data_IF_579159619965
#
_entry.id   IF_579159619965
#
_cell.length_a   1.000
_cell.length_b   1.000
_cell.length_c   1.000
_cell.angle_alpha   90.00
_cell.angle_beta   90.00
_cell.angle_gamma   90.00
#
_symmetry.space_group_name_H-M   'P 1'
#
loop_
_entity.id
_entity.type
_entity.pdbx_description
1 polymer ?
#
# COMPACT_ATOMS: atom_id res chain seq x y z
N UNK A 1 -11.66 -12.17 15.25
CA UNK A 1 -12.52 -11.10 14.53
C UNK A 1 -12.65 -10.37 14.99
N UNK A 2 -13.12 -10.00 15.70
CA UNK A 2 -13.52 -8.47 16.59
C UNK A 2 -12.68 -7.17 17.02
N UNK A 3 -11.11 -7.41 16.66
CA UNK A 3 -10.28 -6.24 16.37
C UNK A 3 -10.52 -5.71 14.79
N UNK A 4 -11.21 -6.67 13.84
CA UNK A 4 -11.30 -5.91 12.94
C UNK A 4 -12.43 -5.02 12.52
N UNK A 5 -13.68 -5.48 12.97
CA UNK A 5 -14.78 -4.65 12.45
C UNK A 5 -14.65 -3.80 13.93
N UNK A 6 -14.49 -2.32 12.89
CA UNK A 6 -15.39 -1.14 13.85
C UNK A 6 -16.69 -0.26 12.31
N UNK A 7 -17.83 -0.33 13.19
CA UNK A 7 -18.71 -0.09 12.42
C UNK A 7 -18.48 1.50 11.48
N UNK A 8 -18.87 1.60 10.15
CA UNK A 8 -18.14 2.42 9.40
C UNK A 8 -18.55 3.89 9.94
N UNK A 9 -19.62 4.01 10.81
CA UNK A 9 -20.05 5.18 11.43
C UNK A 9 -19.34 5.84 12.33
N UNK A 10 -17.99 4.78 13.21
CA UNK A 10 -17.27 5.32 14.11
C UNK A 10 -15.52 5.77 13.29
N UNK A 11 -15.72 5.65 11.90
CA UNK A 11 -14.78 6.33 11.03
C UNK A 11 -14.54 7.63 11.34
N UNK A 12 -13.15 8.08 10.99
CA UNK A 12 -12.76 9.07 10.80
C UNK A 12 -13.45 10.48 9.68
N UNK A 13 -14.80 10.88 10.19
CA UNK A 13 -15.33 11.46 8.75
C UNK A 13 -15.15 12.66 7.95
N UNK A 14 -13.83 13.77 8.30
CA UNK A 14 -12.91 14.35 7.12
C UNK A 14 -12.28 13.17 6.14
N UNK A 15 -11.77 11.93 6.61
CA UNK A 15 -10.92 11.28 5.62
C UNK A 15 -11.94 10.23 4.99
N UNK A 16 -13.10 9.91 5.62
CA UNK A 16 -14.28 9.35 4.74
C UNK A 16 -14.55 10.11 3.82
N UNK A 17 -14.98 11.30 3.64
CA UNK A 17 -15.38 13.04 2.80
C UNK A 17 -14.01 12.80 1.97
N UNK A 18 -12.73 12.89 2.25
CA UNK A 18 -12.20 12.81 1.52
C UNK A 18 -12.04 11.60 0.57
N UNK A 19 -12.23 10.59 1.04
CA UNK A 19 -12.34 8.98 0.38
C UNK A 19 -13.39 9.11 -0.67
N UNK A 20 -14.02 9.79 -0.63
CA UNK A 20 -15.52 9.44 -1.30
C UNK A 20 -15.35 10.30 -2.95
N UNK A 21 -14.82 11.54 -2.34
CA UNK A 21 -14.05 12.52 -3.34
C UNK A 21 -13.25 12.15 -4.40
N UNK A 22 -12.11 11.26 -3.96
CA UNK A 22 -11.30 10.87 -4.36
C UNK A 22 -11.59 9.60 -5.13
N UNK A 23 -12.47 8.87 -4.76
CA UNK A 23 -13.18 7.75 -5.30
C UNK A 23 -14.28 8.00 -6.63
N UNK A 24 -14.89 9.42 -6.18
CA UNK A 24 -15.48 9.92 -7.37
C UNK A 24 -14.99 10.95 -8.78
N UNK A 25 -13.60 11.26 -8.27
CA UNK A 25 -12.70 11.88 -8.86
C UNK A 25 -12.42 10.31 -10.17
N UNK A 26 -12.10 9.58 -9.66
CA UNK A 26 -11.66 7.99 -10.42
C UNK A 26 -12.74 7.51 -11.22
N UNK A 27 -14.26 8.18 -11.16
CA UNK A 27 -15.23 8.12 -12.00
C UNK A 27 -15.32 8.83 -13.14
N UNK A 28 -14.99 10.22 -12.45
CA UNK A 28 -15.38 11.00 -13.26
C UNK A 28 -13.18 11.57 -14.06
N UNK A 29 -12.75 10.97 -13.99
CA UNK A 29 -11.74 10.95 -14.50
C UNK A 29 -11.37 9.60 -15.43
N UNK A 30 -12.05 8.46 -15.44
CA UNK A 30 -12.52 7.66 -16.17
C UNK A 30 -13.58 7.48 -17.34
N UNK A 31 -14.05 8.03 -17.16
CA UNK A 31 -15.01 8.92 -18.12
C UNK A 31 -14.08 9.95 -19.22
N UNK A 32 -13.38 10.79 -18.34
CA UNK A 32 -12.50 11.43 -18.94
C UNK A 32 -11.66 10.94 -20.27
N UNK A 33 -10.83 9.61 -19.67
CA UNK A 33 -10.07 8.86 -20.51
C UNK A 33 -10.92 8.20 -21.70
N UNK A 34 -11.96 8.34 -21.48
CA UNK A 34 -12.67 7.88 -22.77
C UNK A 34 -12.98 9.10 -23.58
N UNK A 35 -13.62 9.70 -23.12
CA UNK A 35 -14.25 10.96 -23.84
C UNK A 35 -13.47 12.13 -24.06
N UNK A 36 -12.23 12.56 -23.70
CA UNK A 36 -11.20 13.44 -23.85
C UNK A 36 -9.86 12.92 -24.57
N UNK A 37 -9.88 13.44 -25.77
CA UNK A 37 -8.53 12.83 -26.45
C UNK A 37 -7.33 13.51 -26.44
N UNK A 38 -6.91 14.74 -25.09
CA UNK A 38 -5.75 15.28 -25.13
C UNK A 38 -4.90 14.43 -24.20
N UNK A 39 -3.53 14.38 -25.03
CA UNK A 39 -2.47 13.67 -23.41
C UNK A 39 -1.54 14.07 -23.84
N UNK A 40 -1.09 13.87 -22.90
CA UNK A 40 0.35 14.29 -22.46
C UNK A 40 1.55 13.62 -22.38
N UNK A 41 2.37 13.88 -22.94
CA UNK A 41 3.31 12.68 -23.22
C UNK A 41 2.96 11.24 -23.99
N UNK A 42 1.62 11.09 -24.69
CA UNK A 42 0.99 10.32 -25.60
C UNK A 42 0.46 9.64 -23.93
N UNK A 43 -0.08 9.85 -22.99
CA UNK A 43 -0.89 9.50 -21.83
C UNK A 43 -2.13 10.38 -21.64
N UNK A 44 -3.35 10.00 -21.52
CA UNK A 44 -4.78 11.08 -21.55
C UNK A 44 -3.82 11.98 -20.50
N UNK A 45 -4.50 13.34 -20.40
CA UNK A 45 -4.41 13.75 -19.36
C UNK A 45 -5.51 13.59 -17.87
N UNK A 46 -6.68 12.93 -18.11
CA UNK A 46 -6.96 12.18 -16.97
C UNK A 46 -6.78 10.99 -16.13
N UNK A 47 -5.62 10.39 -16.89
CA UNK A 47 -4.69 9.17 -16.14
C UNK A 47 -4.41 9.54 -14.50
N UNK A 48 -3.92 10.99 -14.53
CA UNK A 48 -2.99 10.68 -13.62
C UNK A 48 -3.87 11.52 -12.60
N UNK A 49 -4.73 12.35 -12.58
CA UNK A 49 -6.48 12.41 -11.46
C UNK A 49 -6.80 10.91 -11.20
N UNK A 50 -6.78 9.92 -12.48
CA UNK A 50 -7.41 8.82 -11.93
C UNK A 50 -6.69 8.14 -10.71
N UNK A 51 -5.58 7.89 -11.14
CA UNK A 51 -4.00 7.24 -10.29
C UNK A 51 -4.11 7.70 -8.84
N UNK A 52 -4.22 9.01 -9.20
CA UNK A 52 -4.03 9.64 -7.78
C UNK A 52 -5.52 9.60 -6.76
N UNK A 53 -6.75 9.57 -7.35
CA UNK A 53 -7.76 9.25 -6.50
C UNK A 53 -7.26 8.20 -6.31
N UNK A 54 -7.40 7.13 -7.17
CA UNK A 54 -7.45 5.44 -6.49
C UNK A 54 -6.67 5.75 -5.08
N UNK A 55 -5.21 6.13 -5.22
CA UNK A 55 -3.91 5.61 -4.34
C UNK A 55 -4.51 6.87 -3.02
N UNK A 56 -4.90 7.84 -2.88
CA UNK A 56 -5.14 8.32 -2.00
C UNK A 56 -6.86 8.40 -1.39
N UNK A 57 -7.98 7.76 -2.10
CA UNK A 57 -9.20 7.60 -1.67
C UNK A 57 -8.62 6.02 -0.87
N UNK A 58 -8.05 4.99 -1.48
CA UNK A 58 -7.78 3.72 -0.60
C UNK A 58 -7.13 4.31 0.42
N UNK A 59 -5.80 5.00 0.28
CA UNK A 59 -5.23 5.49 1.78
C UNK A 59 -5.94 6.40 3.17
N UNK A 60 -6.87 6.98 2.45
CA UNK A 60 -7.38 8.01 3.52
C UNK A 60 -8.60 7.15 4.16
N UNK A 61 -9.17 6.35 3.14
CA UNK A 61 -10.12 5.00 4.40
C UNK A 61 -9.48 4.15 5.12
N UNK A 62 -8.21 3.80 4.56
CA UNK A 62 -7.41 2.80 5.10
C UNK A 62 -7.09 3.32 6.34
N UNK A 63 -6.72 5.07 6.41
CA UNK A 63 -6.39 5.69 7.24
C UNK A 63 -7.86 6.40 8.78
N UNK A 64 -8.67 6.43 8.05
CA UNK A 64 -10.13 6.67 8.64
C UNK A 64 -10.43 5.57 9.53
N UNK A 65 -9.94 3.94 8.95
CA UNK A 65 -9.94 2.63 9.74
C UNK A 65 -9.52 2.86 11.08
N UNK A 66 -8.01 3.19 11.36
CA UNK A 66 -6.28 2.92 11.48
C UNK A 66 -6.80 3.75 12.84
N UNK A 67 -7.32 5.15 12.44
CA UNK A 67 -7.66 6.15 13.49
C UNK A 67 -8.83 4.80 14.50
N UNK A 68 -9.60 4.26 14.26
CA UNK A 68 -10.52 4.05 15.09
C UNK A 68 -9.71 3.04 16.36
N UNK A 69 -8.59 2.86 15.68
CA UNK A 69 -7.58 1.77 16.63
C UNK A 69 -6.90 2.46 17.65
N UNK A 70 -6.49 3.67 17.43
CA UNK A 70 -6.19 4.69 18.44
C UNK A 70 -6.70 4.67 20.23
N UNK A 71 -5.62 4.10 21.00
CA UNK A 71 -6.15 4.05 22.81
C UNK A 71 -5.48 5.72 23.06
N UNK A 72 -4.14 5.94 22.35
CA UNK A 72 -3.43 6.72 23.11
C UNK A 72 -2.86 8.07 22.10
N UNK A 73 -3.22 9.11 22.46
CA UNK A 73 -3.08 10.69 21.14
C UNK A 73 -4.21 10.39 20.43
N UNK A 74 -5.64 10.64 20.65
CA UNK A 74 -6.71 10.36 19.61
C UNK A 74 -6.98 11.33 19.52
N UNK A 75 -6.80 12.81 20.37
CA UNK A 75 -6.59 14.32 19.76
C UNK A 75 -6.11 14.60 18.47
N UNK A 76 -4.64 13.93 18.97
CA UNK A 76 -3.74 13.96 18.25
C UNK A 76 -3.92 13.57 16.71
N UNK A 77 -4.11 11.98 16.63
CA UNK A 77 -4.52 11.43 15.63
C UNK A 77 -5.76 12.10 14.55
N UNK A 78 -6.81 12.07 15.34
CA UNK A 78 -8.09 13.25 14.83
C UNK A 78 -7.25 14.34 13.73
N UNK A 79 -6.66 15.10 14.60
CA UNK A 79 -6.14 16.32 14.09
C UNK A 79 -5.06 16.06 12.49
N UNK A 80 -4.33 15.27 12.98
CA UNK A 80 -3.55 15.10 11.63
C UNK A 80 -4.20 14.02 10.50
N UNK A 81 -5.28 13.61 10.91
CA UNK A 81 -6.26 13.01 10.21
C UNK A 81 -7.04 13.93 9.31
N UNK A 82 -7.67 15.03 9.78
CA UNK A 82 -8.31 16.47 9.27
C UNK A 82 -7.42 16.94 8.63
N UNK A 83 -6.08 17.23 8.81
CA UNK A 83 -4.80 17.93 8.06
C UNK A 83 -4.72 17.09 6.60
N UNK A 84 -4.23 15.94 7.15
CA UNK A 84 -3.88 14.92 6.08
C UNK A 84 -5.46 14.64 4.72
N UNK A 85 -6.34 15.00 5.23
CA UNK A 85 -7.86 15.20 4.19
C UNK A 85 -8.21 16.26 3.69
N UNK A 86 -7.67 16.97 4.14
CA UNK A 86 -7.53 18.74 3.52
C UNK A 86 -6.66 18.54 2.65
N UNK A 87 -5.00 18.51 3.12
CA UNK A 87 -4.61 18.64 2.15
C UNK A 87 -3.97 17.28 0.82
N UNK A 88 -4.42 16.20 1.19
CA UNK A 88 -4.95 15.27 -0.06
C UNK A 88 -5.64 15.96 -0.91
N UNK A 89 -6.99 16.57 -0.28
CA UNK A 89 -8.03 17.36 -1.25
C UNK A 89 -7.50 18.50 -1.99
N UNK A 90 -6.80 19.34 -1.36
CA UNK A 90 -6.32 20.41 -2.14
C UNK A 90 -5.48 19.98 -2.93
N UNK A 91 -4.24 18.93 -2.82
CA UNK A 91 -3.59 18.29 -3.87
C UNK A 91 -3.56 17.73 -4.92
N UNK A 92 -4.62 16.67 -4.77
CA UNK A 92 -5.87 16.19 -5.69
C UNK A 92 -6.36 16.91 -6.50
N UNK A 93 -6.68 18.00 -6.19
CA UNK A 93 -7.79 19.17 -6.29
C UNK A 93 -6.44 19.57 -7.66
N UNK A 94 -5.58 20.45 -7.07
CA UNK A 94 -4.77 21.26 -8.11
C UNK A 94 -3.97 20.20 -8.99
N UNK A 95 -3.83 18.90 -8.74
CA UNK A 95 -3.33 17.83 -9.93
C UNK A 95 -4.58 17.99 -11.30
N UNK A 96 -5.46 18.18 -10.49
CA UNK A 96 -6.66 17.72 -11.52
C UNK A 96 -7.53 18.59 -12.25
N UNK A 97 -7.15 19.92 -11.55
CA UNK A 97 -7.06 20.93 -12.44
C UNK A 97 -5.93 21.83 -13.52
N UNK A 98 -4.65 21.36 -13.21
CA UNK A 98 -3.54 20.79 -14.04
C UNK A 98 -4.11 20.36 -15.66
N UNK A 99 -4.30 19.06 -15.16
CA UNK A 99 -4.59 17.96 -16.19
C UNK A 99 -5.86 18.33 -16.94
N UNK A 100 -6.72 18.95 -16.49
CA UNK A 100 -8.15 19.20 -17.07
C UNK A 100 -7.69 20.88 -18.04
N UNK A 101 -6.70 21.57 -17.27
CA UNK A 101 -5.76 22.32 -18.19
C UNK A 101 -4.90 21.76 -19.56
N UNK A 102 -4.97 20.59 -19.36
CA UNK A 102 -4.20 20.30 -20.19
C UNK A 102 -2.66 19.62 -19.89
N UNK A 103 -1.87 20.77 -19.16
CA UNK A 103 -0.71 20.97 -18.60
C UNK A 103 -0.29 20.26 -17.62
N UNK A 104 1.58 20.30 -17.00
CA UNK A 104 1.87 19.35 -16.32
C UNK A 104 2.07 20.14 -14.85
N UNK A 105 1.07 19.05 -13.94
CA UNK A 105 1.57 19.72 -12.44
C UNK A 105 2.71 19.73 -12.00
N UNK A 106 3.16 18.64 -11.38
CA UNK A 106 4.27 18.65 -10.99
C UNK A 106 5.96 19.20 -12.02
N UNK A 107 6.78 19.70 -11.65
CA UNK A 107 7.68 20.16 -12.53
C UNK A 107 8.20 21.39 -13.69
N UNK A 108 6.51 21.44 -13.86
CA UNK A 108 6.10 22.64 -15.22
C UNK A 108 6.89 23.89 -13.67
N UNK A 109 7.84 24.80 -15.06
CA UNK A 109 8.63 25.78 -14.08
C UNK A 109 7.96 27.31 -15.11
N UNK A 110 6.78 27.03 -16.17
CA UNK A 110 6.27 28.33 -16.44
C UNK A 110 5.62 29.35 -15.51
N UNK A 111 6.89 30.13 -15.53
CA UNK A 111 6.47 31.21 -14.59
C UNK A 111 5.26 32.64 -14.94
N UNK A 112 5.20 32.36 -16.28
CA UNK A 112 3.95 33.56 -16.90
C UNK A 112 2.57 32.94 -16.58
N UNK A 113 2.50 31.66 -16.75
CA UNK A 113 1.03 31.34 -16.15
C UNK A 113 0.80 31.45 -14.63
N UNK A 114 -0.38 32.98 -14.40
CA UNK A 114 -0.54 32.81 -13.04
C UNK A 114 -1.21 31.40 -11.97
N UNK A 115 -1.87 30.35 -12.99
CA UNK A 115 -2.02 29.46 -12.03
C UNK A 115 -1.18 28.13 -12.42
N UNK A 116 -0.22 27.98 -13.20
CA UNK A 116 0.71 27.32 -13.16
C UNK A 116 1.82 28.05 -11.67
N UNK A 117 1.66 29.21 -11.39
CA UNK A 117 2.42 30.22 -10.60
C UNK A 117 2.07 29.54 -9.48
N UNK A 118 0.85 29.67 -9.26
CA UNK A 118 0.35 29.73 -7.91
C UNK A 118 0.31 28.25 -7.44
N UNK A 119 -0.08 27.09 -8.31
CA UNK A 119 -0.25 25.53 -8.21
C UNK A 119 1.00 24.82 -7.83
N UNK A 120 1.94 25.39 -8.75
CA UNK A 120 3.58 24.55 -8.41
C UNK A 120 4.10 24.59 -6.88
N UNK A 121 4.54 25.79 -6.44
CA UNK A 121 4.61 25.99 -4.94
C UNK A 121 4.29 24.93 -4.22
N UNK A 122 2.32 25.33 -4.32
CA UNK A 122 1.21 24.40 -3.15
C UNK A 122 1.44 22.67 -3.65
N UNK A 123 1.60 22.30 -4.82
CA UNK A 123 1.57 20.50 -4.71
C UNK A 123 3.24 20.48 -4.42
N UNK A 124 4.63 21.45 -4.79
CA UNK A 124 5.76 21.08 -4.21
C UNK A 124 6.13 21.07 -2.58
N UNK A 125 5.13 21.94 -1.89
CA UNK A 125 5.88 22.07 -0.22
C UNK A 125 4.22 21.34 0.53
N UNK A 126 2.90 21.26 -0.05
CA UNK A 126 1.56 20.45 0.45
C UNK A 126 2.20 19.03 0.24
N UNK A 127 2.69 18.32 -0.78
CA UNK A 127 3.36 16.41 -0.49
C UNK A 127 4.14 16.70 1.08
N UNK A 128 4.94 17.48 1.27
CA UNK A 128 5.33 17.76 2.95
C UNK A 128 4.41 17.61 3.74
N UNK A 129 3.54 18.60 3.77
CA UNK A 129 2.43 18.13 4.94
C UNK A 129 1.95 17.00 5.22
N UNK A 130 1.46 16.27 4.21
CA UNK A 130 1.45 15.31 3.71
C UNK A 130 1.58 14.21 4.34
N UNK A 131 3.32 14.25 4.13
CA UNK A 131 4.61 13.34 4.21
C UNK A 131 4.65 13.25 6.15
N UNK A 132 4.77 14.68 6.35
CA UNK A 132 4.93 15.12 8.31
C UNK A 132 3.73 14.58 8.77
N UNK A 133 2.38 14.97 8.27
CA UNK A 133 1.09 14.15 9.18
C UNK A 133 0.84 12.61 9.31
N UNK A 134 1.62 12.06 7.83
CA UNK A 134 2.09 10.70 8.20
C UNK A 134 2.63 9.71 9.14
N UNK A 135 4.17 10.94 9.06
CA UNK A 135 5.43 10.34 9.44
C UNK A 135 5.15 10.79 11.05
N UNK A 136 4.39 11.53 11.65
CA UNK A 136 3.65 11.65 13.04
C UNK A 136 2.63 10.37 13.69
N UNK A 137 1.77 10.19 12.14
CA UNK A 137 1.06 9.06 12.61
C UNK A 137 1.14 7.70 12.54
N UNK A 138 2.55 7.63 11.88
CA UNK A 138 2.89 6.44 11.89
C UNK A 138 3.21 6.17 13.31
N UNK A 139 4.25 7.20 13.40
CA UNK A 139 4.96 7.32 15.07
C UNK A 139 4.22 6.65 16.05
N UNK A 140 2.97 7.32 16.11
CA UNK A 140 1.90 7.59 17.27
C UNK A 140 1.21 6.10 17.48
N UNK A 141 1.14 5.26 15.77
CA UNK A 141 0.63 3.92 16.20
C UNK A 141 1.60 2.93 16.25
N UNK A 142 2.96 3.02 15.68
CA UNK A 142 4.22 2.30 16.46
C UNK A 142 4.72 2.18 17.74
N UNK A 143 4.17 3.01 18.30
CA UNK A 143 4.08 3.51 20.21
C UNK A 143 3.15 2.38 20.65
N UNK A 144 2.17 2.61 19.81
CA UNK A 144 0.94 1.79 20.31
C UNK A 144 0.92 0.09 20.14
N UNK A 145 0.34 -0.62 20.92
CA UNK A 145 -0.33 -1.95 20.71
C UNK A 145 -1.63 -1.83 20.71
N UNK A 146 -1.91 -1.61 19.46
CA UNK A 146 -3.71 -1.05 19.10
C UNK A 146 -4.40 -2.94 18.91
N UNK A 147 -3.83 -4.36 18.17
CA UNK A 147 -4.37 -4.83 17.90
C UNK A 147 -3.77 -6.95 18.46
N UNK A 148 -4.40 -7.39 17.75
CA UNK A 148 -3.20 -8.57 18.06
C UNK A 148 -2.11 -8.62 17.38
N UNK A 149 -0.98 -9.53 17.78
CA UNK A 149 -0.16 -9.72 17.10
C UNK A 149 0.12 -9.76 15.50
N UNK A 150 -0.87 -10.69 15.24
CA UNK A 150 -0.38 -10.57 13.12
C UNK A 150 -1.27 -9.10 12.93
N UNK A 151 -2.01 -8.02 13.52
CA UNK A 151 -2.34 -7.04 12.90
C UNK A 151 -1.46 -6.15 12.94
N UNK A 152 -0.70 -6.31 14.80
CA UNK A 152 0.40 -5.07 14.87
C UNK A 152 1.66 -5.13 14.19
N UNK A 153 1.88 -6.54 13.66
CA UNK A 153 3.07 -6.64 12.79
C UNK A 153 2.42 -6.39 11.14
N UNK A 154 1.65 -6.79 10.83
CA UNK A 154 1.17 -6.00 9.40
C UNK A 154 1.16 -4.31 9.05
N UNK A 155 0.58 -3.62 10.51
CA UNK A 155 0.60 -2.53 10.49
C UNK A 155 2.01 -1.71 10.80
N UNK A 156 2.91 -2.40 11.77
CA UNK A 156 4.12 -1.64 11.59
C UNK A 156 5.10 -2.28 10.53
N UNK A 157 4.89 -3.29 9.62
CA UNK A 157 5.67 -3.42 8.28
C UNK A 157 4.88 -2.44 7.52
N UNK A 158 4.03 -2.41 7.53
CA UNK A 158 2.83 -1.73 6.07
C UNK A 158 3.42 -0.18 6.11
N UNK A 159 2.90 0.44 7.81
CA UNK A 159 3.51 1.64 8.03
C UNK A 159 5.10 2.33 7.69
N UNK A 160 5.80 1.42 7.65
CA UNK A 160 7.83 1.24 7.62
C UNK A 160 7.34 1.40 5.73
N UNK A 161 6.89 0.38 4.98
CA UNK A 161 6.73 0.39 3.74
C UNK A 161 6.38 1.68 2.81
N UNK A 162 5.06 2.08 3.82
CA UNK A 162 4.61 3.54 3.21
C UNK A 162 5.46 4.59 3.27
N UNK A 163 6.26 4.76 4.67
CA UNK A 163 7.03 5.36 5.05
C UNK A 163 8.00 5.83 4.25
N UNK A 164 8.89 4.33 3.54
CA UNK A 164 9.56 4.52 2.32
C UNK A 164 8.80 4.83 1.24
N UNK A 165 8.12 4.48 0.81
CA UNK A 165 7.53 4.90 -0.29
C UNK A 165 7.19 6.52 -0.71
N UNK A 166 6.86 6.88 0.36
CA UNK A 166 6.50 8.30 0.38
C UNK A 166 8.21 9.05 0.26
N UNK A 167 9.02 8.34 1.11
CA UNK A 167 10.51 9.00 0.83
C UNK A 167 11.01 9.41 -0.33
N UNK A 168 10.76 8.31 -1.62
CA UNK A 168 10.90 7.89 -2.74
C UNK A 168 11.11 9.46 -3.49
N UNK A 169 9.65 9.80 -3.98
CA UNK A 169 9.42 10.76 -4.61
C UNK A 169 10.11 12.22 -4.39
N UNK A 170 10.33 12.55 -2.89
CA UNK A 170 10.90 13.89 -2.02
C UNK A 170 12.27 13.30 -2.36
N UNK A 171 12.88 12.27 -2.53
CA UNK A 171 14.46 12.02 -2.65
C UNK A 171 14.19 12.38 -4.25
N UNK A 172 13.45 12.39 -5.34
CA UNK A 172 13.77 12.32 -6.33
C UNK A 172 13.55 13.73 -6.82
N UNK A 173 12.65 14.53 -5.98
CA UNK A 173 12.42 15.78 -6.50
C UNK A 173 13.68 16.61 -6.15
N UNK A 174 14.42 16.47 -5.72
CA UNK A 174 15.69 16.71 -5.08
C UNK A 174 17.33 16.72 -6.03
N UNK A 175 16.87 15.30 -6.55
CA UNK A 175 17.72 14.83 -7.14
C UNK A 175 18.00 14.90 -8.87
N UNK A 176 18.54 14.62 -9.48
CA UNK A 176 18.45 14.82 -10.58
C UNK A 176 17.91 15.83 -11.62
N UNK A 177 17.99 16.59 -11.10
CA UNK A 177 17.86 17.94 -11.77
C UNK A 177 18.01 18.69 -12.83
N UNK A 178 17.49 18.26 -14.23
CA UNK A 178 17.42 18.26 -15.43
C UNK A 178 16.70 19.47 -16.00
N UNK A 179 17.23 20.59 -16.55
CA UNK A 179 16.02 21.28 -17.52
C UNK A 179 15.91 20.89 -18.57
N UNK A 180 14.49 20.60 -19.32
CA UNK A 180 14.07 20.68 -20.38
C UNK A 180 12.93 21.02 -20.73
N UNK A 181 12.43 21.44 -22.11
CA UNK A 181 11.08 21.81 -22.68
C UNK A 181 10.30 20.56 -22.98
N UNK A 182 9.18 20.33 -22.80
CA UNK A 182 7.73 19.51 -23.37
C UNK A 182 6.56 19.69 -23.67
N UNK A 183 6.09 19.71 -25.09
CA UNK A 183 4.74 20.26 -25.08
C UNK A 183 4.01 19.63 -24.81
N UNK A 184 2.92 20.60 -24.08
CA UNK A 184 1.81 20.12 -23.31
C UNK A 184 0.49 19.75 -24.21
N UNK A 185 -0.47 19.61 -23.79
CA UNK A 185 -1.52 18.68 -24.46
C UNK A 185 -2.44 19.70 -25.46
N UNK A 186 -2.14 21.21 -25.43
CA UNK A 186 -2.41 22.17 -26.31
C UNK A 186 -1.36 22.89 -26.85
N UNK A 187 -0.54 21.70 -27.58
CA UNK A 187 0.53 22.37 -28.19
C UNK A 187 1.71 23.53 -28.04
N UNK A 188 1.66 23.66 -26.67
CA UNK A 188 2.16 24.89 -25.65
C UNK A 188 4.04 24.60 -25.68
N UNK A 189 4.92 24.81 -25.44
CA UNK A 189 6.43 24.61 -25.06
C UNK A 189 5.97 25.13 -23.80
N UNK A 190 6.45 23.58 -22.82
CA UNK A 190 6.50 24.14 -21.16
C UNK A 190 7.88 23.92 -21.02
N UNK A 191 8.18 24.60 -20.08
CA UNK A 191 10.31 24.09 -19.40
C UNK A 191 9.66 23.70 -17.94
N UNK A 192 10.34 22.68 -18.46
CA UNK A 192 9.89 21.67 -16.93
C UNK A 192 11.77 21.17 -16.48
N UNK A 193 12.13 21.53 -14.83
CA UNK A 193 13.18 20.89 -14.25
C UNK A 193 13.45 19.71 -14.14
N UNK A 194 12.15 18.94 -14.55
CA UNK A 194 12.72 17.25 -14.54
C UNK A 194 11.32 16.41 -14.93
N UNK A 195 11.73 15.10 -14.89
CA UNK A 195 10.91 14.12 -15.20
C UNK A 195 10.87 13.15 -14.50
N UNK A 196 10.33 11.82 -14.73
CA UNK A 196 9.91 10.82 -13.55
C UNK A 196 10.54 9.72 -13.61
N UNK A 197 11.67 9.19 -14.73
CA UNK A 197 12.36 8.26 -15.22
C UNK A 197 13.93 8.16 -15.17
N UNK A 198 14.79 7.31 -14.88
CA UNK A 198 16.60 7.21 -15.07
C UNK A 198 16.59 6.66 -16.59
N UNK A 199 17.21 7.39 -17.59
CA UNK A 199 17.26 7.24 -18.73
C UNK A 199 16.01 7.09 -19.63
N UNK A 200 15.08 7.00 -19.55
CA UNK A 200 13.90 7.47 -19.82
C UNK A 200 12.50 8.78 -19.26
N UNK A 201 13.30 10.03 -19.13
CA UNK A 201 12.44 10.61 -18.33
C UNK A 201 10.58 10.97 -18.45
N UNK A 202 10.47 10.83 -19.73
CA UNK A 202 9.32 10.84 -20.17
C UNK A 202 8.05 9.45 -19.83
N UNK A 203 9.02 8.39 -19.69
CA UNK A 203 8.52 6.82 -19.41
C UNK A 203 7.46 6.61 -20.16
N UNK A 204 7.93 6.95 -21.68
CA UNK A 204 7.20 6.18 -22.72
C UNK A 204 6.68 4.49 -21.95
N UNK A 205 5.47 4.53 -22.10
CA UNK A 205 5.48 3.10 -20.68
C UNK A 205 4.08 2.69 -20.45
N UNK A 206 4.25 1.22 -20.14
CA UNK A 206 2.96 0.64 -20.13
C UNK A 206 1.75 1.24 -19.76
N UNK A 207 0.64 0.67 -20.55
CA UNK A 207 -0.93 0.80 -20.19
C UNK A 207 -1.14 0.85 -19.35
N UNK A 208 -2.08 2.14 -18.47
CA UNK A 208 -2.11 2.65 -17.31
C UNK A 208 -1.16 3.09 -16.50
N UNK A 209 0.02 2.41 -16.66
CA UNK A 209 0.79 2.79 -15.18
C UNK A 209 1.55 4.20 -15.97
N UNK A 210 1.66 3.97 -16.93
CA UNK A 210 3.17 4.87 -18.01
C UNK A 210 4.26 4.41 -16.97
N UNK A 211 4.72 3.83 -16.66
CA UNK A 211 5.93 2.98 -15.94
C UNK A 211 7.01 3.20 -17.34
N UNK A 212 7.97 3.30 -16.85
CA UNK A 212 8.79 3.26 -18.29
C UNK A 212 9.20 2.04 -18.77
N UNK A 213 9.39 1.29 -20.35
CA UNK A 213 9.09 0.49 -21.16
C UNK A 213 10.84 0.01 -21.48
N UNK A 214 11.74 1.02 -21.24
CA UNK A 214 12.85 1.22 -21.82
C UNK A 214 14.28 2.01 -20.73
N UNK A 215 13.68 2.59 -19.65
CA UNK A 215 14.56 2.97 -18.22
C UNK A 215 13.99 3.04 -17.14
N UNK A 216 14.78 3.15 -16.19
CA UNK A 216 14.30 2.77 -14.63
C UNK A 216 13.11 3.71 -14.39
N UNK A 217 12.07 3.98 -13.73
CA UNK A 217 11.45 4.52 -13.03
C UNK A 217 11.04 4.27 -11.36
N UNK A 218 10.97 5.79 -10.86
CA UNK A 218 11.12 5.38 -9.42
C UNK A 218 9.27 5.37 -8.64
N UNK A 219 8.49 5.56 -9.79
CA UNK A 219 6.89 5.11 -9.81
C UNK A 219 6.65 4.15 -9.32
N UNK A 220 7.69 2.90 -9.86
CA UNK A 220 7.40 1.90 -9.46
C UNK A 220 7.41 1.40 -8.04
N UNK A 221 8.76 1.25 -7.62
CA UNK A 221 8.76 1.14 -6.06
C UNK A 221 7.78 1.86 -5.02
N UNK A 222 7.82 3.38 -5.76
CA UNK A 222 6.98 4.41 -4.40
C UNK A 222 5.09 3.51 -4.74
N UNK A 223 4.55 3.02 -5.71
CA UNK A 223 3.79 2.48 -5.92
C UNK A 223 4.03 1.32 -5.06
N UNK A 224 4.60 0.01 -5.12
CA UNK A 224 4.41 -0.91 -4.59
C UNK A 224 4.91 -0.59 -2.64
N UNK A 225 5.85 0.24 -2.27
CA UNK A 225 5.95 0.35 -1.31
C UNK A 225 4.55 1.06 -0.38
N UNK A 226 3.77 2.28 -1.03
CA UNK A 226 3.03 2.58 -0.57
C UNK A 226 1.55 2.02 -0.50
N UNK A 227 1.98 0.83 -1.33
CA UNK A 227 0.41 -0.64 -1.22
C UNK A 227 0.70 -1.65 -0.45
N UNK A 228 1.64 -1.77 0.40
CA UNK A 228 2.02 -2.83 0.70
C UNK A 228 1.41 -3.06 2.54
N UNK A 229 0.67 -1.38 2.83
CA UNK A 229 0.07 -1.33 4.30
C UNK A 229 -1.47 -2.43 3.89
N UNK A 230 -1.66 -1.76 2.89
CA UNK A 230 -3.00 -2.54 2.17
C UNK A 230 -3.17 -4.09 2.04
N UNK A 231 -1.82 -4.49 1.65
CA UNK A 231 -1.47 -5.92 0.88
C UNK A 231 -1.40 -6.84 2.31
N UNK A 232 -0.71 -6.15 3.59
CA UNK A 232 0.15 -7.05 4.90
C UNK A 232 -1.24 -7.15 5.46
N UNK A 233 -2.53 -5.88 5.50
CA UNK A 233 -3.67 -6.17 6.19
C UNK A 233 -4.65 -6.82 5.75
N UNK A 234 -4.63 -7.10 4.49
CA UNK A 234 -5.67 -8.27 3.72
C UNK A 234 -5.24 -9.41 4.11
N UNK A 235 -3.54 -9.65 3.92
CA UNK A 235 -2.81 -11.50 4.49
C UNK A 235 -3.58 -11.33 5.96
N UNK A 236 -3.28 -10.39 6.99
CA UNK A 236 -4.34 -10.24 8.17
C UNK A 236 -5.40 -10.89 8.35
N UNK A 237 -6.48 -9.76 7.61
CA UNK A 237 -7.20 -10.81 7.50
C UNK A 237 -7.64 -11.76 7.11
N UNK A 238 -7.32 -11.81 6.23
CA UNK A 238 -7.63 -13.37 5.60
C UNK A 238 -7.33 -14.53 6.18
N UNK A 239 -5.96 -14.80 7.12
CA UNK A 239 -5.54 -15.16 8.23
C UNK A 239 -6.30 -15.59 9.30
N UNK A 240 -7.01 -14.57 9.99
CA UNK A 240 -7.79 -14.27 11.09
C UNK A 240 -9.38 -14.62 10.47
N UNK A 241 -9.26 -15.15 9.31
CA UNK A 241 -11.35 -15.50 8.61
C UNK A 241 -10.91 -17.38 8.50
N UNK A 242 -9.48 -17.79 8.41
CA UNK A 242 -9.13 -18.76 8.07
C UNK A 242 -9.04 -19.42 9.25
N UNK A 243 -8.47 -18.75 10.30
CA UNK A 243 -8.82 -19.29 11.54
C UNK A 243 -10.22 -19.96 12.27
N UNK A 244 -11.12 -19.71 11.63
CA UNK A 244 -12.41 -20.35 12.28
C UNK A 244 -12.22 -21.86 11.84
N UNK A 245 -11.85 -21.87 10.49
CA UNK A 245 -12.01 -23.40 9.90
C UNK A 245 -10.43 -23.94 10.27
N UNK A 246 -9.37 -23.26 10.77
CA UNK A 246 -8.03 -24.39 10.51
C UNK A 246 -7.89 -23.56 11.99
N UNK A 247 -7.52 -24.97 12.69
CA UNK A 247 -7.41 -25.30 14.46
C UNK A 247 -5.99 -24.32 14.54
N UNK A 248 -4.68 -25.08 13.23
CA UNK A 248 -3.59 -24.28 13.64
C UNK A 248 -3.44 -22.78 13.32
N UNK A 249 -4.21 -22.29 12.84
CA UNK A 249 -4.57 -20.96 12.63
C UNK A 249 -5.14 -19.96 13.69
N UNK A 250 -5.51 -20.65 14.83
CA UNK A 250 -6.24 -20.22 15.83
C UNK A 250 -4.96 -19.73 16.65
N UNK A 251 -3.90 -19.89 16.79
CA UNK A 251 -2.39 -19.50 17.72
C UNK A 251 -2.45 -18.33 16.56
N UNK A 252 -2.54 -16.78 17.94
CA UNK A 252 -2.29 -15.71 16.91
C UNK A 252 -0.65 -15.45 16.67
N UNK A 253 0.08 -16.34 17.58
CA UNK A 253 1.59 -15.96 16.85
C UNK A 253 2.13 -17.15 16.05
N UNK A 254 1.31 -18.06 15.40
CA UNK A 254 1.23 -18.55 13.91
C UNK A 254 0.80 -17.10 13.06
N UNK A 255 -0.22 -17.00 13.18
CA UNK A 255 -0.83 -15.99 12.58
C UNK A 255 0.26 -14.68 12.35
N UNK A 256 1.08 -14.41 13.37
CA UNK A 256 2.15 -13.24 13.21
C UNK A 256 3.07 -13.59 12.50
N UNK A 257 3.62 -14.84 12.77
CA UNK A 257 4.74 -15.48 11.58
C UNK A 257 4.42 -15.22 10.52
N UNK A 258 3.36 -15.67 10.02
CA UNK A 258 3.26 -15.91 8.82
C UNK A 258 3.07 -14.25 8.15
N UNK A 259 2.42 -13.56 8.62
CA UNK A 259 2.34 -12.46 8.55
C UNK A 259 3.62 -11.48 8.06
N UNK A 260 4.74 -12.23 9.10
CA UNK A 260 6.05 -11.42 9.30
C UNK A 260 6.67 -11.84 7.78
N UNK A 261 6.47 -13.30 7.58
CA UNK A 261 6.97 -13.92 6.13
C UNK A 261 6.61 -12.96 5.04
N UNK A 262 5.30 -13.00 4.57
CA UNK A 262 4.44 -11.78 3.70
C UNK A 262 5.41 -10.84 4.19
N UNK A 263 5.73 -10.04 5.08
CA UNK A 263 6.05 -8.35 5.17
C UNK A 263 7.45 -8.62 4.65
N UNK A 264 8.06 -9.57 5.09
CA UNK A 264 9.51 -9.68 4.45
C UNK A 264 9.41 -9.97 3.12
N UNK A 265 8.66 -10.80 2.40
CA UNK A 265 8.46 -11.10 1.37
C UNK A 265 8.63 -9.72 0.11
N UNK A 266 7.62 -9.18 0.80
CA UNK A 266 7.13 -7.59 0.38
C UNK A 266 8.32 -6.56 0.31
N UNK A 267 8.87 -6.63 1.55
CA UNK A 267 9.69 -5.63 1.74
C UNK A 267 11.32 -5.68 0.72
N UNK A 268 11.34 -7.18 0.48
CA UNK A 268 12.30 -7.96 -0.46
C UNK A 268 11.92 -7.62 -2.22
N UNK A 269 11.02 -7.70 -2.27
CA UNK A 269 10.41 -6.87 -3.23
C UNK A 269 10.44 -5.57 -3.85
N UNK A 270 10.40 -4.89 -2.70
CA UNK A 270 10.29 -3.51 -3.12
C UNK A 270 11.86 -3.21 -2.51
N UNK A 271 12.74 -3.87 -2.10
CA UNK A 271 14.19 -3.37 -2.39
C UNK A 271 14.91 -3.85 -3.96
N UNK A 272 14.19 -5.02 -4.50
CA UNK A 272 14.78 -5.49 -5.53
C UNK A 272 13.93 -4.32 -6.66
N UNK A 273 12.79 -3.91 -6.52
CA UNK A 273 12.21 -2.92 -7.84
C UNK A 273 12.84 -1.93 -7.56
N UNK A 274 13.41 -1.36 -6.51
CA UNK A 274 14.01 0.00 -6.24
C UNK A 274 15.42 0.11 -7.01
N UNK A 275 16.01 -0.80 -6.51
CA UNK A 275 17.01 -1.41 -7.25
C UNK A 275 17.47 -1.43 -8.66
N UNK A 276 16.56 -2.22 -9.02
CA UNK A 276 16.19 -2.00 -10.83
C UNK A 276 15.89 -0.67 -10.87
N UNK A 277 14.84 -0.21 -10.92
CA UNK A 277 14.91 1.18 -11.09
C UNK A 277 16.01 2.10 -11.18
N UNK A 278 16.51 1.96 -9.76
CA UNK A 278 18.17 2.49 -9.80
C UNK A 278 18.98 2.42 -10.90
N UNK A 279 19.34 1.38 -11.20
CA UNK A 279 19.86 1.32 -12.57
C UNK A 279 19.47 1.37 -13.73
N UNK A 280 18.48 1.72 -13.61
CA UNK A 280 17.94 2.38 -15.18
C UNK A 280 17.30 1.33 -16.17
N UNK A 281 16.92 0.32 -15.13
CA UNK A 281 15.98 -1.14 -15.71
C UNK A 281 14.64 -0.76 -15.92
N UNK A 282 14.30 -0.95 -16.79
CA UNK A 282 12.66 -1.43 -16.93
C UNK A 282 12.10 -2.53 -16.43
N UNK A 283 10.61 -2.29 -15.69
CA UNK A 283 10.41 -2.74 -14.69
C UNK A 283 10.24 -4.64 -15.62
N UNK A 284 9.76 -4.30 -16.59
CA UNK A 284 9.53 -5.83 -17.42
C UNK A 284 10.36 -6.13 -18.42
N UNK A 285 11.83 -5.64 -18.42
CA UNK A 285 13.12 -5.89 -19.23
C UNK A 285 13.84 -6.20 -17.86
N UNK A 286 13.65 -7.03 -17.18
CA UNK A 286 14.80 -6.90 -15.85
C UNK A 286 15.74 -8.18 -16.01
N UNK A 287 17.49 -7.41 -15.94
CA UNK A 287 18.24 -8.42 -16.30
C UNK A 287 18.17 -9.73 -15.47
N UNK A 288 19.36 -10.60 -15.83
CA UNK A 288 19.78 -11.59 -15.02
C UNK A 288 19.69 -11.40 -12.99
N UNK A 289 20.31 -10.49 -12.81
CA UNK A 289 20.61 -10.38 -11.28
C UNK A 289 19.58 -9.88 -11.02
N UNK A 290 18.65 -8.88 -11.95
CA UNK A 290 17.01 -8.89 -10.97
C UNK A 290 16.35 -9.87 -10.77
N UNK A 291 16.62 -10.84 -11.90
CA UNK A 291 15.42 -12.58 -11.48
C UNK A 291 16.09 -12.90 -10.68
N UNK A 292 17.23 -13.34 -10.52
CA UNK A 292 18.30 -13.89 -9.29
C UNK A 292 18.04 -13.23 -7.98
N UNK A 293 17.89 -11.83 -8.21
CA UNK A 293 17.71 -11.25 -6.66
C UNK A 293 15.65 -11.34 -6.10
N UNK A 294 14.73 -11.13 -7.31
CA UNK A 294 13.60 -11.69 -6.91
C UNK A 294 13.68 -13.04 -6.79
N UNK A 295 14.31 -13.97 -7.40
CA UNK A 295 14.04 -15.78 -6.99
C UNK A 295 14.67 -15.52 -5.76
N UNK A 296 15.39 -15.44 -4.73
CA UNK A 296 16.39 -15.07 -3.70
C UNK A 296 15.17 -14.56 -2.73
N UNK A 297 14.66 -13.23 -2.96
CA UNK A 297 13.03 -13.22 -2.27
C UNK A 297 12.12 -14.18 -2.15
N UNK A 298 12.26 -15.07 -3.27
CA UNK A 298 10.81 -15.85 -3.29
C UNK A 298 10.96 -17.21 -2.91
N UNK A 299 12.33 -17.22 -2.77
CA UNK A 299 12.67 -18.54 -2.09
C UNK A 299 12.68 -18.36 -0.56
N UNK A 300 13.13 -17.28 0.06
CA UNK A 300 13.15 -17.34 1.21
C UNK A 300 11.64 -16.76 2.08
N UNK A 301 11.21 -15.76 1.05
CA UNK A 301 9.95 -15.63 1.57
C UNK A 301 9.02 -17.49 1.76
N UNK A 302 9.37 -18.20 0.68
CA UNK A 302 8.46 -19.46 0.60
C UNK A 302 8.89 -20.74 1.59
N UNK A 303 10.23 -20.55 1.87
CA UNK A 303 11.12 -21.66 2.80
C UNK A 303 10.45 -20.70 3.88
N UNK A 304 10.72 -19.60 4.68
CA UNK A 304 10.20 -19.29 6.02
C UNK A 304 8.50 -19.24 6.30
N UNK A 305 7.90 -19.11 5.24
CA UNK A 305 6.50 -19.49 5.13
C UNK A 305 5.70 -21.04 5.48
N UNK A 306 6.52 -22.05 4.02
CA UNK A 306 6.37 -23.27 5.00
C UNK A 306 6.92 -23.94 6.22
N UNK A 307 7.90 -23.08 6.32
CA UNK A 307 8.45 -23.04 8.03
C UNK A 307 7.86 -23.51 9.04
N UNK A 308 6.76 -22.03 8.86
CA UNK A 308 6.03 -21.77 9.79
C UNK A 308 4.62 -22.52 9.57
N UNK A 309 4.24 -23.32 8.38
CA UNK A 309 2.86 -23.76 8.12
C UNK A 309 3.36 -24.98 9.18
N UNK A 310 4.49 -26.08 8.30
CA UNK A 310 4.46 -27.10 8.91
C UNK A 310 4.70 -26.70 10.59
N UNK A 311 5.53 -26.52 10.81
CA UNK A 311 5.65 -26.29 12.39
C UNK A 311 4.33 -26.00 13.34
N UNK A 312 3.65 -25.19 12.80
CA UNK A 312 2.39 -24.99 13.25
C UNK A 312 1.55 -26.25 13.08
N UNK A 313 1.26 -27.20 11.77
CA UNK A 313 0.28 -28.20 11.94
C UNK A 313 1.08 -29.46 12.23
N UNK A 314 2.27 -29.79 12.49
CA UNK A 314 2.36 -30.06 13.70
C UNK A 314 2.26 -30.38 15.22
N UNK A 315 2.51 -29.00 15.81
CA UNK A 315 2.05 -28.81 16.73
C UNK A 315 0.40 -28.96 17.12
N UNK A 316 -0.45 -28.68 16.12
CA UNK A 316 -1.61 -28.96 16.49
C UNK A 316 -2.28 -30.37 16.66
N UNK A 317 -1.35 -31.04 15.41
CA UNK A 317 -1.60 -32.74 15.66
C UNK A 317 -1.65 -33.02 16.85
N UNK A 318 -0.11 -32.98 17.15
CA UNK A 318 0.33 -33.60 18.63
C UNK A 318 -0.48 -33.22 19.92
N UNK A 319 -1.81 -31.96 19.91
CA UNK A 319 -2.37 -31.44 20.72
C UNK A 319 -4.25 -32.23 20.55
N UNK A 320 -3.74 -33.00 19.10
CA UNK A 320 -5.33 -33.78 19.43
C UNK A 320 -5.89 -34.39 20.31
N UNK A 321 -6.59 -35.09 21.25
CA UNK A 321 -6.90 -35.63 22.07
C UNK A 321 -6.83 -37.23 21.45
N UNK A 322 -5.78 -38.42 21.94
CA UNK A 322 -5.88 -39.57 22.16
C UNK A 322 -7.39 -39.85 21.66
N UNK A 323 -7.56 -40.37 21.32
CA UNK A 323 -9.23 -41.07 20.78
C UNK A 323 -9.04 -41.95 22.14
N UNK A 324 -9.86 -42.04 22.94
CA UNK A 324 -10.13 -42.90 23.93
C UNK A 324 -10.43 -44.49 23.57
N UNK A 325 -8.96 -45.19 24.25
CA UNK A 325 -9.08 -46.53 23.23
C UNK A 325 -10.26 -47.03 24.43
N UNK A 326 -11.61 -47.75 23.64
CA UNK A 326 -12.95 -48.49 24.10
C UNK A 326 -11.94 -48.97 25.34
N UNK A 327 -12.56 -48.68 26.57
CA UNK A 327 -12.23 -50.49 27.26
C UNK A 327 -13.15 -51.19 27.19
N UNK A 328 -12.69 -52.54 26.38
CA UNK A 328 -13.04 -53.40 26.31
C UNK A 328 -14.32 -53.65 28.04
N UNK A 329 -15.54 -53.83 27.38
CA UNK A 329 -16.51 -54.23 28.58
C UNK A 329 -15.57 -55.24 29.67
N UNK A 330 -15.28 -55.31 30.71
CA UNK A 330 -14.69 -56.43 31.36
C UNK A 330 -16.38 -56.95 31.18
N UNK A 331 -16.24 -58.47 31.72
CA UNK A 331 -16.83 -59.40 31.76
C UNK A 331 -18.06 -59.66 32.89
N UNK A 332 -19.59 -59.53 33.14
CA UNK A 332 -20.53 -59.50 33.51
C UNK A 332 -20.22 -60.88 34.61
N UNK A 333 -20.53 -60.73 35.95
CA UNK A 333 -20.46 -61.90 36.80
C UNK A 333 -21.80 -62.55 36.54
N UNK A 334 -21.08 -64.09 36.64
CA UNK A 334 -22.49 -65.19 36.68
C UNK A 334 -23.13 -65.40 37.79
N UNK A 335 -24.50 -65.43 37.37
CA UNK A 335 -25.41 -65.30 38.43
C UNK A 335 -25.34 -67.18 38.86
N UNK A 336 -25.54 -66.99 40.90
CA UNK A 336 -25.17 -68.74 41.26
C UNK A 336 -26.90 -69.51 40.92
N UNK A 337 -26.58 -70.26 40.92
CA UNK A 337 -27.48 -71.60 40.76
C UNK A 337 -27.61 -72.28 42.33
N UNK A 338 -29.04 -71.72 42.90
CA UNK A 338 -29.83 -72.34 43.76
C UNK A 338 -30.18 -73.45 43.70
N UNK A 339 -30.86 -74.51 44.12
CA UNK A 339 -31.37 -75.41 43.51
C UNK A 339 -32.20 -76.63 42.66
N UNK A 340 -32.07 -77.78 42.58
CA UNK A 340 -32.25 -79.15 43.44
C UNK A 340 -31.06 -80.35 43.21
#
# INVERSE_FOLDING_TARGET
MTYLLAPVRAWHRPLMVCAVLMFGLVLVSAVGTAVDGRTLLGESVWVKPLKFGFAFGLYAGTLAWLLTKLTRGRRLGRWLGTVFAVAATVEVGAITVQAARGTFSHFNADQSDPVTLALVPLLSFGVMVIVVAQLILAVVVLIQRTGGAALNRAIRSGLALATFGMVVPVFWMVTEIHSRTVTDANGHPVQMYQGHGIGDPDGHGMPLTNWSVTGGDFRVPHFFALHGIQVLLLIAAVLAALAAERVWLRDEKVRARLVGSAALGYTGLVAVVTWQAWRGQSLIHPDTATLLALAAVLLLTVGTTARVVVTARRASARRAPAEPVTASPAGRPEPSHLAR
#
